data_IF_763493811307
#
_entry.id   IF_763493811307
#
_cell.length_a   1.000
_cell.length_b   1.000
_cell.length_c   1.000
_cell.angle_alpha   90.00
_cell.angle_beta   90.00
_cell.angle_gamma   90.00
#
_symmetry.space_group_name_H-M   'P 1'
#
loop_
_entity.id
_entity.type
_entity.pdbx_description
1 polymer ?
#
# COMPACT_ATOMS: atom_id res chain seq x y z
N UNK A 1 9.10 -3.04 -8.37
CA UNK A 1 7.75 -4.32 -9.23
C UNK A 1 7.35 -4.57 -8.05
N UNK A 2 6.11 -4.57 -7.63
CA UNK A 2 5.72 -5.25 -6.18
C UNK A 2 5.35 -6.86 -6.20
N UNK A 3 5.62 -7.21 -5.20
CA UNK A 3 4.66 -8.82 -5.48
C UNK A 3 3.83 -9.35 -4.08
N UNK A 4 2.95 -9.99 -4.30
CA UNK A 4 2.47 -10.37 -3.38
C UNK A 4 2.85 -10.87 -2.37
N UNK A 5 2.22 -10.53 -0.87
CA UNK A 5 2.84 -10.58 0.15
C UNK A 5 3.84 -9.57 0.16
N UNK A 6 3.92 -8.64 0.07
CA UNK A 6 5.27 -7.49 0.63
C UNK A 6 4.71 -6.46 1.67
N UNK A 7 5.50 -6.55 2.88
CA UNK A 7 4.80 -5.35 3.67
C UNK A 7 5.72 -4.44 3.65
N UNK A 8 4.09 -3.16 3.50
CA UNK A 8 4.49 -1.65 3.07
C UNK A 8 4.57 -1.11 3.99
N UNK A 9 5.18 -0.13 4.00
CA UNK A 9 4.76 1.39 5.02
C UNK A 9 4.06 2.85 3.94
N UNK A 10 3.38 3.30 4.32
CA UNK A 10 2.30 4.26 3.44
C UNK A 10 2.86 5.83 4.22
N UNK A 11 3.36 6.16 3.22
CA UNK A 11 3.76 8.04 3.73
C UNK A 11 3.02 8.85 2.55
N UNK A 12 1.50 8.98 3.03
CA UNK A 12 0.75 9.70 2.09
C UNK A 12 0.50 10.71 2.62
N UNK A 13 0.60 12.15 2.23
CA UNK A 13 -0.03 13.17 2.80
C UNK A 13 -1.82 13.28 3.40
N UNK A 14 -2.59 12.66 2.72
CA UNK A 14 -3.72 11.96 3.66
C UNK A 14 -3.51 11.71 4.98
N UNK A 15 -3.82 12.31 5.59
CA UNK A 15 -3.57 11.85 7.60
C UNK A 15 -4.03 10.16 7.76
N UNK A 16 -5.45 9.64 7.37
CA UNK A 16 -6.09 8.27 7.30
C UNK A 16 -4.57 7.40 7.02
N UNK A 17 -3.77 7.36 6.02
CA UNK A 17 -3.28 6.76 5.47
C UNK A 17 -1.47 6.91 5.78
N UNK A 18 -0.98 8.02 6.35
CA UNK A 18 -0.04 8.28 6.76
C UNK A 18 0.40 7.81 7.88
N UNK A 19 1.69 6.69 7.71
CA UNK A 19 2.22 6.00 8.51
C UNK A 19 1.11 4.26 9.04
N UNK A 20 0.29 4.36 7.94
CA UNK A 20 -0.01 2.44 7.85
C UNK A 20 0.91 1.81 7.37
N UNK A 21 0.51 0.88 7.70
CA UNK A 21 1.21 -0.47 7.53
C UNK A 21 0.70 -2.06 6.91
N UNK A 22 0.58 -2.15 6.05
CA UNK A 22 -0.20 -3.15 5.73
C UNK A 22 0.70 -4.18 4.36
N UNK A 23 0.12 -5.06 3.71
CA UNK A 23 0.30 -5.59 2.95
C UNK A 23 -0.37 -5.70 1.27
N UNK A 24 0.76 -6.15 0.71
CA UNK A 24 0.24 -6.38 -0.98
C UNK A 24 -0.35 -7.96 -0.72
N UNK A 25 -1.99 -7.33 -1.15
CA UNK A 25 -2.55 -8.47 -1.16
C UNK A 25 -3.07 -8.79 -2.47
N UNK A 26 -2.99 -8.19 -3.51
CA UNK A 26 -3.69 -8.68 -5.00
C UNK A 26 -3.19 -7.43 -5.94
N UNK A 27 -2.94 -7.76 -6.89
CA UNK A 27 -2.91 -6.77 -8.35
C UNK A 27 -3.61 -6.89 -9.60
N UNK A 28 -4.47 -6.02 -9.89
CA UNK A 28 -5.44 -6.10 -10.86
C UNK A 28 -4.67 -5.09 -11.66
N UNK A 29 -5.06 -5.85 -13.25
CA UNK A 29 -4.41 -4.72 -13.80
C UNK A 29 -2.73 -4.08 -13.85
N UNK A 30 -1.88 -4.82 -13.28
CA UNK A 30 -0.76 -4.03 -12.46
C UNK A 30 -0.28 -3.08 -11.44
N UNK A 31 -2.01 -2.97 -11.13
CA UNK A 31 -2.11 -2.02 -9.73
C UNK A 31 -2.03 -2.99 -8.78
N UNK A 32 -0.99 -2.71 -7.74
CA UNK A 32 -1.31 -3.71 -6.38
C UNK A 32 -2.07 -2.79 -5.73
N UNK A 33 -2.84 -3.63 -4.65
CA UNK A 33 -3.65 -3.10 -3.62
C UNK A 33 -3.03 -3.77 -2.34
N UNK A 34 -2.95 -2.21 -1.41
CA UNK A 34 -2.25 -3.01 -0.12
C UNK A 34 -3.77 -2.70 0.87
N UNK A 35 -3.59 -4.24 1.32
CA UNK A 35 -4.49 -4.40 2.56
C UNK A 35 -4.25 -3.74 3.96
N UNK A 36 -4.39 -2.65 4.44
CA UNK A 36 -3.86 -1.75 5.93
C UNK A 36 -4.22 -2.52 6.56
N UNK A 37 -3.17 -2.76 7.71
CA UNK A 37 -3.80 -3.82 9.36
C UNK A 37 -3.83 -2.81 10.04
N UNK A 38 -3.70 -1.06 10.13
CA UNK A 38 -4.51 -0.44 10.69
C UNK A 38 -5.69 -0.14 10.41
N UNK A 39 -5.93 -0.36 8.95
CA UNK A 39 -7.37 0.00 8.52
C UNK A 39 -7.87 -1.22 7.84
N UNK A 40 -8.62 -2.24 8.83
CA UNK A 40 -8.68 -3.40 7.75
C UNK A 40 -10.17 -2.95 7.32
N UNK A 41 -10.21 -2.28 6.87
CA UNK A 41 -11.66 -2.85 5.56
C UNK A 41 -11.30 -1.54 4.33
N UNK A 42 -9.84 -1.21 4.05
CA UNK A 42 -9.97 -0.66 3.12
C UNK A 42 -8.50 -1.49 2.57
N UNK A 43 -8.56 -0.97 1.11
CA UNK A 43 -7.33 -1.01 0.76
C UNK A 43 -6.96 0.40 0.27
N UNK A 44 -5.17 0.34 0.02
CA UNK A 44 -4.94 1.50 -0.67
C UNK A 44 -4.26 1.13 -1.63
N UNK A 45 -4.38 2.07 -3.15
CA UNK A 45 -3.80 1.64 -4.46
C UNK A 45 -2.81 2.36 -4.62
N UNK A 46 -1.88 1.40 -5.02
CA UNK A 46 -0.18 1.67 -5.56
C UNK A 46 -0.50 2.47 -6.58
N UNK A 47 -0.79 3.80 -7.06
CA UNK A 47 -0.90 4.03 -8.53
C UNK A 47 0.45 4.65 -9.42
N UNK A 48 0.64 5.38 -10.11
CA UNK A 48 1.93 5.86 -10.79
C UNK A 48 2.02 7.54 -9.87
N UNK A 49 0.89 7.80 -9.12
CA UNK A 49 0.73 8.89 -8.62
C UNK A 49 1.16 8.88 -6.72
N UNK A 50 0.78 7.71 -6.58
CA UNK A 50 1.14 7.07 -5.08
C UNK A 50 2.29 6.36 -4.85
N UNK A 51 3.05 5.89 -5.77
CA UNK A 51 4.16 4.62 -5.87
C UNK A 51 5.43 5.74 -4.72
N UNK A 52 5.35 6.80 -5.39
CA UNK A 52 6.28 7.56 -4.49
C UNK A 52 6.23 7.70 -3.04
N UNK A 53 5.07 7.28 -2.05
CA UNK A 53 4.43 7.52 -1.12
C UNK A 53 5.00 5.88 0.05
N UNK A 54 5.17 4.97 -1.15
CA UNK A 54 5.03 3.52 -0.72
C UNK A 54 6.93 3.42 -0.52
N UNK A 55 7.15 2.76 1.14
CA UNK A 55 8.22 2.12 1.54
C UNK A 55 8.43 0.22 1.36
N UNK A 56 8.73 -0.29 0.63
CA UNK A 56 8.51 -1.43 0.97
C UNK A 56 9.48 -2.03 2.57
N UNK A 57 9.28 -2.46 3.26
CA UNK A 57 9.77 -2.99 4.37
C UNK A 57 10.48 -4.13 4.34
N UNK A 58 10.24 -5.47 3.45
CA UNK A 58 10.90 -6.90 3.53
C UNK A 58 9.80 -7.39 1.62
#
# INVERSE_FOLDING_TARGET
>A
MYNLGMIVKIHDFNPEWNNCIGIIDHITDGIPAVFSITHPCCFYLITKDTEKYIEVLN
#
